data_IF_223815932104
#
_entry.id   IF_223815932104
#
_cell.length_a   1.000
_cell.length_b   1.000
_cell.length_c   1.000
_cell.angle_alpha   90.00
_cell.angle_beta   90.00
_cell.angle_gamma   90.00
#
_symmetry.space_group_name_H-M   'P 1'
#
loop_
_entity.id
_entity.type
_entity.pdbx_description
1 polymer ?
#
# COMPACT_ATOMS: atom_id res chain seq x y z
N UNK A 1 14.47 23.60 0.07
CA UNK A 1 12.91 22.08 0.26
C UNK A 1 12.37 22.28 1.08
N UNK A 2 11.13 22.86 0.77
CA UNK A 2 10.04 23.27 1.49
C UNK A 2 9.50 22.47 2.64
N UNK A 3 9.53 22.34 3.87
CA UNK A 3 9.26 21.62 5.42
C UNK A 3 7.79 21.16 5.03
N UNK A 4 6.91 21.49 4.15
CA UNK A 4 5.77 21.73 3.80
C UNK A 4 5.55 20.45 3.17
N UNK A 5 6.38 20.59 2.40
CA UNK A 5 6.45 19.10 1.08
C UNK A 5 7.15 18.16 2.15
N UNK A 6 7.51 17.57 2.54
CA UNK A 6 8.21 17.03 3.49
C UNK A 6 6.89 16.13 4.31
N UNK A 7 6.38 16.70 5.14
CA UNK A 7 5.22 16.81 6.06
C UNK A 7 3.78 15.62 5.22
N UNK A 8 3.88 16.69 3.80
CA UNK A 8 3.02 15.71 2.93
C UNK A 8 3.19 14.57 2.16
N UNK A 9 4.48 15.00 1.71
CA UNK A 9 5.31 13.61 1.39
C UNK A 9 5.23 12.07 2.66
N UNK A 10 5.71 12.63 3.87
CA UNK A 10 5.14 11.80 5.40
C UNK A 10 3.98 11.26 5.43
N UNK A 11 2.91 12.52 5.48
CA UNK A 11 1.40 12.00 5.42
C UNK A 11 1.04 11.12 4.35
N UNK A 12 1.64 11.48 2.97
CA UNK A 12 0.83 10.57 1.85
C UNK A 12 1.87 9.04 2.38
N UNK A 13 2.66 8.55 2.45
CA UNK A 13 3.34 7.28 2.84
C UNK A 13 2.26 6.91 3.85
N UNK A 14 2.46 7.43 4.67
CA UNK A 14 1.02 7.08 6.22
C UNK A 14 -0.20 6.46 5.59
N UNK A 15 -0.59 6.96 4.90
CA UNK A 15 -1.82 7.18 4.11
C UNK A 15 -2.38 6.00 3.45
N UNK A 16 -0.83 6.02 2.79
CA UNK A 16 -0.65 4.63 1.61
C UNK A 16 -0.74 3.46 2.87
N UNK A 17 0.19 3.32 3.92
CA UNK A 17 0.05 2.20 4.73
C UNK A 17 -0.83 1.76 4.69
N UNK A 18 -1.82 2.80 5.39
CA UNK A 18 -3.10 2.00 6.34
C UNK A 18 -4.09 1.86 5.51
N UNK A 19 -4.17 2.09 3.80
CA UNK A 19 -5.04 1.92 3.01
C UNK A 19 -4.41 0.14 2.73
N UNK A 20 -3.38 0.14 3.04
CA UNK A 20 -2.48 -1.22 2.47
C UNK A 20 -3.18 -2.52 3.87
N UNK A 21 -2.62 -1.75 4.88
CA UNK A 21 -2.97 -2.71 6.20
C UNK A 21 -4.37 -2.95 6.21
N UNK A 22 -5.56 -2.13 6.09
CA UNK A 22 -7.33 -2.74 5.48
C UNK A 22 -7.15 -3.61 4.48
N UNK A 23 -6.88 -3.08 3.48
CA UNK A 23 -6.66 -4.34 2.42
C UNK A 23 -6.29 -5.93 2.69
N UNK A 24 -5.40 -5.56 3.48
CA UNK A 24 -4.11 -6.73 3.97
C UNK A 24 -5.16 -7.63 4.76
N UNK A 25 -5.83 -6.47 5.62
CA UNK A 25 -6.84 -7.28 6.76
C UNK A 25 -8.10 -7.86 6.06
N UNK A 26 -8.76 -7.02 5.23
CA UNK A 26 -10.19 -7.72 4.98
C UNK A 26 -9.93 -8.80 4.37
N UNK A 27 -8.61 -8.84 3.22
CA UNK A 27 -8.57 -9.82 2.33
C UNK A 27 -7.88 -11.34 2.92
N UNK A 28 -7.52 -11.57 4.20
CA UNK A 28 -7.50 -12.18 5.38
C UNK A 28 -9.13 -12.59 5.71
N UNK A 29 -10.32 -11.77 5.46
CA UNK A 29 -11.43 -12.38 5.54
C UNK A 29 -11.98 -12.79 4.63
N UNK A 30 -11.46 -12.72 3.15
CA UNK A 30 -12.06 -13.06 1.74
C UNK A 30 -12.83 -11.95 1.17
N UNK A 31 -12.66 -10.32 1.68
CA UNK A 31 -13.22 -9.31 1.29
C UNK A 31 -12.29 -8.08 0.75
N UNK A 32 -12.41 -8.00 -0.24
CA UNK A 32 -11.30 -6.86 -1.16
C UNK A 32 -12.31 -5.34 -1.31
N UNK A 33 -11.40 -4.67 -1.14
CA UNK A 33 -11.88 -2.99 -0.99
C UNK A 33 -11.45 -2.58 -3.16
N UNK A 34 -12.64 -2.26 -3.70
CA UNK A 34 -11.77 -1.71 -4.74
C UNK A 34 -11.96 -0.16 -4.77
N UNK A 35 -10.91 0.37 -5.17
CA UNK A 35 -10.47 1.54 -5.09
C UNK A 35 -10.96 1.97 -6.88
N UNK A 36 -11.56 3.48 -7.01
CA UNK A 36 -12.35 3.67 -8.27
C UNK A 36 -11.72 4.74 -9.02
N UNK A 37 -10.60 5.34 -7.87
CA UNK A 37 -9.87 6.76 -8.05
C UNK A 37 -8.28 6.18 -9.18
N UNK A 38 -8.53 6.68 -10.39
CA UNK A 38 -7.30 6.35 -11.19
C UNK A 38 -6.39 7.22 -11.04
N UNK A 39 -5.94 7.94 -10.22
CA UNK A 39 -5.13 8.57 -9.55
C UNK A 39 -4.26 7.94 -8.72
N UNK A 40 -5.22 7.62 -7.52
CA UNK A 40 -5.06 6.88 -6.41
C UNK A 40 -4.43 5.64 -6.73
N UNK A 41 -4.89 4.59 -7.66
CA UNK A 41 -4.61 3.53 -8.38
C UNK A 41 -3.31 3.65 -8.54
N UNK A 42 -2.45 4.70 -9.06
CA UNK A 42 -1.54 4.47 -9.57
C UNK A 42 -0.35 5.18 -8.31
N UNK A 43 -1.11 5.76 -7.52
CA UNK A 43 0.04 6.49 -6.69
C UNK A 43 0.10 5.35 -5.38
N UNK A 44 -0.96 4.18 -5.18
CA UNK A 44 -0.98 3.39 -4.37
C UNK A 44 -0.03 2.15 -4.70
N UNK A 45 -0.16 1.67 -6.15
CA UNK A 45 0.66 0.78 -6.77
C UNK A 45 2.19 1.33 -6.80
N UNK A 46 2.51 2.58 -7.13
CA UNK A 46 3.84 3.31 -7.04
C UNK A 46 4.46 3.01 -5.45
N UNK A 47 3.69 3.36 -4.65
CA UNK A 47 3.84 3.00 -3.10
C UNK A 47 4.40 1.75 -2.95
N UNK A 48 3.59 0.64 -2.43
CA UNK A 48 3.76 -0.78 -3.11
C UNK A 48 4.82 -0.88 -3.49
N UNK A 49 4.98 -0.82 -4.95
CA UNK A 49 6.29 -1.07 -5.62
C UNK A 49 7.46 -0.56 -4.33
N UNK A 50 7.47 0.49 -3.98
CA UNK A 50 8.77 1.55 -3.25
C UNK A 50 8.81 0.73 -1.62
N UNK A 51 7.61 0.29 -1.44
CA UNK A 51 8.44 0.09 -0.36
C UNK A 51 8.07 -1.96 -0.07
N UNK A 52 7.77 -2.71 -1.01
CA UNK A 52 7.45 -3.81 -0.82
C UNK A 52 8.29 -4.90 -0.48
N UNK A 53 9.76 -4.31 -0.18
CA UNK A 53 11.06 -4.97 0.90
C UNK A 53 10.37 -4.97 1.95
N UNK A 54 9.94 -3.67 2.67
CA UNK A 54 9.37 -3.26 4.36
C UNK A 54 8.00 -4.19 4.29
N UNK A 55 7.29 -3.86 3.23
CA UNK A 55 5.66 -4.84 3.44
C UNK A 55 5.96 -6.31 3.21
N UNK A 56 6.89 -6.79 2.66
CA UNK A 56 7.23 -8.11 2.90
C UNK A 56 7.36 -8.60 4.39
N UNK A 57 8.76 -8.04 4.45
CA UNK A 57 8.98 -7.76 6.13
C UNK A 57 8.07 -7.85 7.44
N UNK A 58 7.09 -6.96 7.22
CA UNK A 58 6.08 -6.84 8.17
C UNK A 58 4.79 -7.80 8.33
N UNK A 59 4.60 -8.81 7.10
CA UNK A 59 4.03 -9.58 7.34
C UNK A 59 4.77 -10.83 7.06
N UNK A 60 5.80 -11.20 7.15
CA UNK A 60 6.27 -12.36 7.36
C UNK A 60 6.34 -13.23 5.83
N UNK A 61 5.70 -12.42 4.74
CA UNK A 61 5.58 -13.08 3.85
C UNK A 61 6.78 -12.84 2.57
N UNK A 62 7.31 -13.60 2.37
CA UNK A 62 8.77 -14.71 2.10
C UNK A 62 7.64 -14.99 0.15
N UNK A 63 7.48 -14.74 -0.51
CA UNK A 63 7.33 -14.92 -1.86
C UNK A 63 6.74 -13.86 -3.08
N UNK A 64 6.60 -14.64 -4.15
CA UNK A 64 6.03 -13.93 -5.35
C UNK A 64 4.47 -13.28 -5.06
N UNK A 65 3.83 -14.09 -4.29
CA UNK A 65 2.54 -13.70 -4.28
C UNK A 65 1.67 -12.69 -3.40
N UNK A 66 3.21 -11.82 -2.90
CA UNK A 66 2.26 -10.15 -2.45
C UNK A 66 1.87 -9.71 -3.37
N UNK A 67 2.30 -9.75 -4.91
CA UNK A 67 1.41 -8.83 -5.91
C UNK A 67 0.04 -9.22 -6.06
N UNK A 68 -0.17 -10.45 -5.89
CA UNK A 68 -1.33 -10.93 -5.86
C UNK A 68 -2.28 -10.32 -4.88
N UNK A 69 -1.56 -10.46 -3.95
CA UNK A 69 -2.56 -9.99 -2.49
C UNK A 69 -3.03 -8.18 -2.51
N UNK A 70 -2.24 -7.85 -2.92
CA UNK A 70 -2.42 -6.07 -3.18
C UNK A 70 -3.19 -5.40 -4.51
N UNK A 71 -3.63 -6.79 -5.27
CA UNK A 71 -4.53 -6.11 -6.66
C UNK A 71 -5.63 -6.83 -6.90
N UNK A 72 -6.44 -7.89 -6.59
CA UNK A 72 -7.71 -8.55 -6.52
C UNK A 72 -8.28 -7.46 -6.04
#
# INVERSE_FOLDING_TARGET
MDFSMVLFLFKKGVMMYVYWRINTDLNCLGESITFRDPVFIRCYRQWIRENVLALALAEDVVGPDFNAVCLN
#
